data_IF_714968285627
#
_entry.id   IF_714968285627
#
_cell.length_a   1.000
_cell.length_b   1.000
_cell.length_c   1.000
_cell.angle_alpha   90.00
_cell.angle_beta   90.00
_cell.angle_gamma   90.00
#
_symmetry.space_group_name_H-M   'P 1'
#
loop_
_entity.id
_entity.type
_entity.pdbx_description
1 polymer ?
#
# COMPACT_ATOMS: atom_id res chain seq x y z
N UNK A 1 7.78 -6.60 -10.73
CA UNK A 1 7.48 -5.97 -11.63
C UNK A 1 8.54 -5.56 -12.59
N UNK A 2 8.55 -5.87 -13.91
CA UNK A 2 10.08 -5.31 -14.62
C UNK A 2 9.94 -3.74 -14.59
N UNK A 3 10.89 -2.69 -14.35
CA UNK A 3 11.34 -1.86 -14.61
C UNK A 3 12.56 -1.65 -15.91
N UNK A 4 12.26 -0.57 -16.17
CA UNK A 4 12.73 0.26 -17.18
C UNK A 4 13.44 1.81 -17.30
N UNK A 5 14.54 2.02 -16.97
CA UNK A 5 15.04 3.71 -17.03
C UNK A 5 15.80 3.68 -17.85
N UNK A 6 15.58 5.47 -18.01
CA UNK A 6 16.65 5.70 -19.59
C UNK A 6 16.91 6.93 -18.91
N UNK A 7 18.33 7.32 -18.71
CA UNK A 7 18.61 8.30 -18.29
C UNK A 7 18.77 9.44 -19.22
N UNK A 8 19.27 10.52 -19.14
CA UNK A 8 19.18 11.86 -20.05
C UNK A 8 20.83 11.69 -20.72
N UNK A 9 21.89 11.22 -20.01
CA UNK A 9 22.98 11.33 -19.87
C UNK A 9 23.59 9.62 -20.46
N UNK A 10 22.71 9.15 -21.08
CA UNK A 10 23.05 7.51 -21.47
C UNK A 10 24.15 6.67 -20.70
N UNK A 11 24.40 7.16 -19.30
CA UNK A 11 25.52 6.54 -18.58
C UNK A 11 25.31 5.59 -18.15
N UNK A 12 23.94 4.89 -17.77
CA UNK A 12 23.40 3.81 -17.33
C UNK A 12 22.95 2.76 -18.71
N UNK A 13 23.79 1.57 -19.20
CA UNK A 13 22.86 0.48 -20.19
C UNK A 13 23.27 -0.60 -19.35
N UNK A 14 22.55 -1.73 -20.04
CA UNK A 14 22.36 -2.77 -19.17
C UNK A 14 20.99 -3.14 -17.92
N UNK A 15 20.89 -4.84 -18.25
CA UNK A 15 20.10 -5.08 -16.97
C UNK A 15 21.16 -5.11 -15.43
N UNK A 16 20.02 -4.93 -14.93
CA UNK A 16 20.67 -5.19 -12.83
C UNK A 16 19.33 -6.17 -12.27
N UNK A 17 19.96 -6.55 -11.68
CA UNK A 17 19.11 -7.55 -10.53
C UNK A 17 19.56 -7.05 -9.34
N UNK A 18 19.75 -5.95 -9.04
CA UNK A 18 19.68 -5.43 -7.74
C UNK A 18 17.89 -5.24 -7.44
N UNK A 19 17.41 -5.50 -5.61
CA UNK A 19 16.46 -5.28 -5.49
C UNK A 19 16.27 -3.99 -5.20
N UNK A 20 14.72 -3.94 -6.19
CA UNK A 20 14.39 -2.07 -5.85
C UNK A 20 12.61 -2.92 -5.43
N UNK A 21 12.47 -1.84 -4.33
CA UNK A 21 11.15 -1.49 -4.04
C UNK A 21 10.53 0.28 -4.54
N UNK A 22 8.73 0.38 -4.72
CA UNK A 22 8.25 1.60 -4.69
C UNK A 22 8.79 2.53 -3.74
N UNK A 23 9.17 2.31 -2.26
CA UNK A 23 9.50 3.46 -1.81
C UNK A 23 11.17 4.12 -2.43
N UNK A 24 11.93 3.48 -3.05
CA UNK A 24 13.05 3.83 -3.65
C UNK A 24 12.90 4.96 -4.67
N UNK A 25 11.58 5.39 -5.16
CA UNK A 25 11.92 5.98 -6.03
C UNK A 25 11.94 8.11 -5.95
N UNK A 26 11.04 7.97 -4.88
CA UNK A 26 11.09 9.53 -4.07
C UNK A 26 12.52 9.78 -3.99
N UNK A 27 13.68 8.88 -2.92
CA UNK A 27 14.83 9.32 -3.12
C UNK A 27 15.65 9.31 -3.71
N UNK A 28 15.09 8.34 -4.88
CA UNK A 28 16.16 8.64 -6.17
C UNK A 28 16.04 9.79 -7.11
N UNK A 29 14.55 10.11 -7.42
CA UNK A 29 14.20 11.52 -7.80
C UNK A 29 14.79 12.70 -7.69
N UNK A 30 14.93 12.70 -6.29
CA UNK A 30 15.91 13.85 -5.00
C UNK A 30 16.86 14.05 -5.29
N UNK A 31 17.79 12.74 -5.50
CA UNK A 31 18.98 12.50 -5.95
C UNK A 31 19.29 12.93 -7.10
N UNK A 32 18.22 12.62 -8.45
CA UNK A 32 18.57 13.02 -9.60
C UNK A 32 18.62 14.69 -9.47
N UNK A 33 17.70 14.96 -9.27
CA UNK A 33 17.24 16.49 -8.81
C UNK A 33 18.58 17.25 -8.46
N UNK A 34 18.91 16.29 -7.36
CA UNK A 34 20.04 17.36 -6.67
C UNK A 34 19.18 18.13 -5.34
N UNK A 35 18.09 17.42 -4.94
CA UNK A 35 17.26 18.46 -4.08
C UNK A 35 17.44 17.45 -2.67
N UNK A 36 17.92 18.59 -1.59
CA UNK A 36 18.58 17.81 -0.26
C UNK A 36 16.89 17.25 -0.04
N UNK A 37 17.06 16.05 1.35
CA UNK A 37 15.80 15.32 1.82
C UNK A 37 15.61 16.38 3.18
N UNK A 38 14.38 16.72 3.42
CA UNK A 38 13.93 17.62 4.62
C UNK A 38 13.59 16.58 5.78
N UNK A 39 13.32 15.11 4.99
CA UNK A 39 12.57 14.01 5.42
C UNK A 39 13.28 12.90 5.06
N UNK A 40 13.15 12.03 6.73
CA UNK A 40 13.78 10.20 6.10
C UNK A 40 13.03 9.88 5.53
N UNK A 41 13.36 9.12 4.64
CA UNK A 41 12.69 8.21 3.74
C UNK A 41 13.15 6.30 4.07
N UNK A 42 11.91 5.68 4.02
CA UNK A 42 12.45 4.49 4.31
C UNK A 42 13.08 3.69 2.77
N UNK A 43 12.97 4.41 1.90
CA UNK A 43 13.56 3.74 0.67
C UNK A 43 15.28 4.68 0.37
N UNK A 44 15.49 4.01 -0.39
CA UNK A 44 17.20 4.18 -0.72
C UNK A 44 17.28 4.26 -2.12
N UNK A 45 17.86 5.44 -2.72
CA UNK A 45 17.86 5.79 -3.92
C UNK A 45 19.17 4.94 -4.57
N UNK A 46 18.47 4.26 -5.87
CA UNK A 46 19.03 3.71 -6.88
C UNK A 46 20.48 3.92 -7.46
N UNK A 47 20.96 5.25 -6.88
CA UNK A 47 22.53 5.40 -7.10
C UNK A 47 23.37 5.13 -5.95
N UNK A 48 22.77 4.99 -4.78
CA UNK A 48 23.71 4.81 -3.83
C UNK A 48 24.11 3.10 -3.74
N UNK A 49 26.05 3.02 -3.20
CA UNK A 49 26.53 2.31 -3.42
C UNK A 49 25.75 1.08 -2.45
N UNK A 50 24.91 1.38 -1.38
CA UNK A 50 24.41 0.44 -0.62
C UNK A 50 23.45 0.24 -0.92
N UNK A 51 23.55 -1.27 -1.45
CA UNK A 51 22.51 -1.67 -1.64
C UNK A 51 21.36 -2.45 -1.04
N UNK A 52 19.88 -2.41 -1.25
CA UNK A 52 18.81 -3.04 -0.38
C UNK A 52 19.44 -4.49 -0.16
N UNK A 53 19.39 -5.07 0.74
CA UNK A 53 19.54 -6.11 1.13
C UNK A 53 18.07 -7.10 0.81
N UNK A 54 16.73 -6.45 1.45
CA UNK A 54 15.68 -6.93 1.86
C UNK A 54 14.42 -5.89 0.99
N UNK A 55 13.58 -6.98 0.21
CA UNK A 55 12.01 -5.91 -0.25
C UNK A 55 11.24 -6.33 0.50
N UNK A 56 10.34 -6.18 1.08
CA UNK A 56 9.38 -6.14 1.57
C UNK A 56 8.29 -5.60 1.32
N UNK A 57 6.95 -6.26 0.99
CA UNK A 57 6.04 -5.83 0.27
C UNK A 57 4.48 -6.27 1.59
N UNK A 58 3.46 -5.70 1.09
CA UNK A 58 2.34 -6.01 1.59
C UNK A 58 1.51 -5.95 1.08
N UNK A 59 -0.08 -6.57 1.62
CA UNK A 59 -1.50 -6.52 1.22
C UNK A 59 -2.43 -6.40 1.76
N UNK A 60 -3.31 -5.94 2.21
CA UNK A 60 -4.36 -6.13 3.16
C UNK A 60 -5.65 -6.18 2.18
N UNK A 61 -6.10 -5.63 1.48
CA UNK A 61 -6.82 -6.02 0.28
C UNK A 61 -6.89 -6.35 -1.39
N UNK A 62 -7.91 -6.82 -2.02
CA UNK A 62 -7.21 -7.24 -3.40
C UNK A 62 -8.88 -6.71 -4.23
N UNK A 63 -9.03 -5.12 -3.65
CA UNK A 63 -10.53 -4.80 -4.40
C UNK A 63 -11.41 -4.60 -3.26
N UNK A 64 -12.75 -5.44 -3.49
CA UNK A 64 -13.89 -5.92 -2.57
C UNK A 64 -13.44 -6.71 -1.39
N UNK A 65 -12.32 -7.48 -1.71
CA UNK A 65 -11.66 -8.73 -0.71
C UNK A 65 -10.54 -8.01 -0.19
N UNK A 66 -10.83 -8.63 1.43
CA UNK A 66 -9.31 -8.43 1.97
C UNK A 66 -8.68 -9.72 2.07
N UNK A 67 -7.48 -9.92 2.43
CA UNK A 67 -6.35 -10.91 2.32
C UNK A 67 -4.82 -10.04 3.24
N UNK A 68 -4.88 -10.12 4.14
CA UNK A 68 -3.94 -9.86 4.60
C UNK A 68 -2.45 -10.56 4.73
N UNK A 69 -1.44 -10.32 4.04
CA UNK A 69 -0.36 -11.01 3.41
C UNK A 69 1.05 -9.67 3.37
N UNK A 70 2.32 -10.50 4.30
CA UNK A 70 3.51 -9.37 4.07
C UNK A 70 4.20 -10.60 3.52
N UNK A 71 5.25 -9.97 2.64
CA UNK A 71 6.71 -10.73 2.26
C UNK A 71 8.08 -10.26 2.37
N UNK A 72 8.78 -10.86 2.58
CA UNK A 72 10.10 -10.35 2.39
C UNK A 72 10.89 -11.25 1.12
N UNK A 73 11.73 -10.63 0.26
CA UNK A 73 12.96 -11.22 -0.90
C UNK A 73 13.97 -10.76 -0.42
N UNK A 74 15.27 -11.89 -0.39
CA UNK A 74 16.07 -11.41 -0.06
C UNK A 74 17.23 -12.61 -1.18
N UNK A 75 17.76 -11.74 -2.07
CA UNK A 75 18.24 -12.52 -3.24
C UNK A 75 17.46 -13.66 -3.81
N UNK A 76 17.59 -14.60 -4.10
CA UNK A 76 16.62 -15.31 -5.16
C UNK A 76 15.63 -15.99 -4.32
N UNK A 77 15.63 -15.51 -2.67
CA UNK A 77 14.53 -16.14 -1.65
C UNK A 77 13.13 -15.54 -1.78
N UNK A 78 12.34 -15.83 -1.56
CA UNK A 78 10.93 -14.91 -1.11
C UNK A 78 10.25 -15.85 -0.17
N UNK A 79 9.74 -14.91 1.07
CA UNK A 79 9.05 -15.86 1.93
C UNK A 79 7.36 -14.88 2.18
N UNK A 80 6.49 -15.42 2.14
CA UNK A 80 5.44 -14.84 2.03
C UNK A 80 4.56 -15.38 3.35
N UNK A 81 4.19 -14.40 4.07
CA UNK A 81 3.63 -14.64 5.56
C UNK A 81 2.06 -14.60 5.23
N UNK A 82 1.11 -14.99 5.31
CA UNK A 82 -0.60 -15.00 5.11
C UNK A 82 -0.65 -15.17 6.41
N UNK A 83 -1.87 -14.23 7.12
CA UNK A 83 -2.68 -13.53 8.02
C UNK A 83 -3.77 -14.57 8.23
N UNK A 84 -4.82 -14.34 6.98
CA UNK A 84 -5.69 -15.39 6.70
C UNK A 84 -5.56 -16.10 5.73
N UNK A 85 -5.66 -17.30 6.83
CA UNK A 85 -5.20 -18.86 6.25
C UNK A 85 -6.61 -19.84 5.60
N UNK A 86 -7.64 -18.99 6.06
CA UNK A 86 -9.31 -19.55 6.09
C UNK A 86 -9.85 -19.20 4.70
N UNK A 87 -9.45 -18.68 3.60
CA UNK A 87 -9.46 -18.18 2.37
C UNK A 87 -9.00 -18.76 1.49
N UNK A 88 -9.16 -18.58 -0.02
CA UNK A 88 -8.35 -19.11 -1.42
C UNK A 88 -7.35 -17.97 -1.40
N UNK A 89 -6.00 -18.37 -1.99
CA UNK A 89 -5.19 -17.04 -2.48
C UNK A 89 -5.76 -16.81 -3.72
N UNK A 90 -7.19 -17.68 -4.47
CA UNK A 90 -7.68 -16.61 -5.81
C UNK A 90 -9.18 -15.97 -4.88
N UNK A 91 -8.77 -15.01 -4.91
CA UNK A 91 -10.15 -14.10 -4.28
C UNK A 91 -11.21 -13.50 -5.81
N UNK A 92 -12.00 -13.82 -6.06
CA UNK A 92 -13.40 -13.48 -6.77
C UNK A 92 -13.30 -12.09 -6.39
N UNK A 93 -13.30 -11.00 -7.58
CA UNK A 93 -13.32 -9.85 -7.73
C UNK A 93 -14.31 -9.10 -9.05
N UNK A 94 -15.37 -8.34 -8.69
CA UNK A 94 -16.21 -8.28 -9.48
C UNK A 94 -15.53 -8.07 -11.01
N UNK A 95 -14.36 -7.06 -11.32
CA UNK A 95 -14.03 -6.57 -12.11
C UNK A 95 -13.23 -7.85 -13.29
N UNK A 96 -12.50 -8.87 -12.33
CA UNK A 96 -12.05 -10.01 -12.59
C UNK A 96 -13.26 -10.99 -13.58
N UNK A 97 -14.23 -11.30 -12.96
CA UNK A 97 -15.12 -12.08 -13.29
C UNK A 97 -15.55 -11.44 -14.92
N UNK A 98 -15.38 -9.89 -15.25
CA UNK A 98 -15.90 -9.28 -16.63
C UNK A 98 -14.75 -10.10 -17.39
N UNK A 99 -13.91 -10.41 -17.08
CA UNK A 99 -12.51 -10.89 -17.88
C UNK A 99 -12.92 -12.40 -18.45
N UNK A 100 -12.54 -12.25 -19.40
CA UNK A 100 -13.00 -13.94 -20.75
C UNK A 100 -12.35 -14.82 -19.93
N UNK A 101 -10.95 -14.62 -20.42
CA UNK A 101 -9.54 -15.51 -19.48
C UNK A 101 -10.50 -16.07 -17.83
N UNK A 102 -10.46 -15.02 -16.81
CA UNK A 102 -11.23 -15.77 -15.73
C UNK A 102 -12.05 -16.18 -15.88
N UNK A 103 -13.40 -16.34 -16.18
CA UNK A 103 -14.67 -16.62 -16.54
C UNK A 103 -13.75 -18.29 -17.09
N UNK A 104 -12.93 -18.43 -18.17
CA UNK A 104 -12.63 -19.83 -18.71
C UNK A 104 -11.78 -20.22 -17.31
N UNK A 105 -11.07 -19.42 -16.34
CA UNK A 105 -10.45 -20.46 -15.48
C UNK A 105 -11.01 -20.56 -14.26
N UNK A 106 -11.97 -20.16 -14.28
CA UNK A 106 -13.40 -20.03 -13.15
C UNK A 106 -14.19 -21.58 -13.45
N UNK A 107 -14.22 -21.55 -14.88
CA UNK A 107 -15.17 -22.87 -15.25
C UNK A 107 -14.58 -24.10 -15.29
N UNK A 108 -12.90 -23.98 -15.24
CA UNK A 108 -11.78 -25.30 -15.42
C UNK A 108 -11.04 -25.22 -13.74
N UNK A 109 -12.12 -24.99 -12.67
CA UNK A 109 -11.97 -24.83 -11.21
C UNK A 109 -11.41 -26.06 -10.79
N UNK A 110 -12.37 -27.24 -10.75
CA UNK A 110 -12.19 -27.90 -10.45
C UNK A 110 -11.09 -29.12 -11.05
N UNK A 111 -11.19 -28.72 -12.55
CA UNK A 111 -9.93 -29.60 -13.11
C UNK A 111 -8.41 -28.93 -12.61
N UNK A 112 -8.31 -27.79 -12.36
CA UNK A 112 -7.23 -26.82 -11.92
C UNK A 112 -6.61 -27.27 -10.79
N UNK A 113 -7.43 -27.65 -9.85
CA UNK A 113 -7.34 -27.99 -8.31
C UNK A 113 -6.49 -29.27 -8.55
N UNK A 114 -6.57 -30.41 -9.54
CA UNK A 114 -5.45 -31.36 -9.78
C UNK A 114 -4.07 -30.97 -10.63
N UNK A 115 -4.27 -29.48 -11.34
CA UNK A 115 -3.08 -29.00 -11.74
C UNK A 115 -1.93 -28.23 -10.88
N UNK A 116 -0.92 -29.51 -10.40
CA UNK A 116 0.13 -28.65 -9.88
C UNK A 116 0.82 -27.11 -9.85
N UNK A 117 0.39 -26.36 -10.86
CA UNK A 117 0.53 -24.91 -11.22
C UNK A 117 -0.26 -24.16 -10.69
N UNK A 118 -1.91 -24.96 -10.45
CA UNK A 118 -2.86 -23.59 -10.10
C UNK A 118 -3.24 -24.35 -9.00
N UNK A 119 -2.81 -25.16 -8.77
CA UNK A 119 -3.36 -26.12 -7.48
C UNK A 119 -3.39 -25.00 -5.78
N UNK A 120 -2.07 -24.75 -5.75
CA UNK A 120 -1.98 -23.42 -4.80
C UNK A 120 -2.99 -22.04 -4.69
N UNK A 121 -3.33 -22.04 -6.15
CA UNK A 121 -3.69 -20.78 -6.61
C UNK A 121 -5.72 -21.44 -5.94
N UNK A 122 -6.14 -21.95 -6.36
CA UNK A 122 -7.69 -22.80 -6.30
C UNK A 122 -7.54 -23.34 -4.47
N UNK A 123 -6.74 -23.45 -4.54
CA UNK A 123 -7.15 -24.32 -2.70
C UNK A 123 -7.58 -23.40 -1.95
N UNK A 124 -8.46 -24.64 -1.08
CA UNK A 124 -9.80 -23.73 -0.23
C UNK A 124 -8.61 -22.90 0.36
N UNK A 125 -7.87 -23.38 1.29
CA UNK A 125 -7.04 -22.51 2.47
C UNK A 125 -5.45 -22.30 1.75
N UNK A 126 -4.58 -21.26 2.69
CA UNK A 126 -3.41 -21.41 2.18
C UNK A 126 -2.74 -21.61 3.43
N UNK A 127 -1.53 -21.91 2.81
CA UNK A 127 -0.49 -22.11 4.40
C UNK A 127 0.06 -20.73 4.74
N UNK A 128 0.25 -21.16 6.35
CA UNK A 128 0.36 -19.64 6.68
C UNK A 128 1.49 -19.17 6.46
N UNK A 129 2.59 -20.21 5.61
CA UNK A 129 4.26 -19.62 5.51
C UNK A 129 4.35 -20.53 3.95
N UNK A 130 4.81 -19.69 3.21
CA UNK A 130 5.47 -20.00 1.81
C UNK A 130 6.68 -19.33 1.32
N UNK A 131 7.43 -20.51 1.42
CA UNK A 131 8.91 -20.18 0.82
C UNK A 131 9.39 -20.58 -0.55
N UNK A 132 9.85 -20.04 -1.29
CA UNK A 132 10.02 -20.21 -2.92
C UNK A 132 11.65 -19.67 -3.29
N UNK A 133 12.32 -20.68 -3.75
CA UNK A 133 13.43 -19.72 -4.57
C UNK A 133 12.88 -19.73 -5.80
N UNK A 134 13.08 -17.85 -6.25
CA UNK A 134 12.30 -17.30 -7.19
C UNK A 134 13.00 -17.53 -8.84
N UNK A 135 14.65 -18.03 -8.57
CA UNK A 135 15.02 -17.86 -9.90
C UNK A 135 14.88 -19.61 -10.23
N UNK A 136 14.56 -20.44 -9.78
CA UNK A 136 14.55 -21.70 -10.17
C UNK A 136 13.19 -21.88 -10.46
N UNK A 137 12.34 -21.34 -9.73
CA UNK A 137 10.65 -21.40 -9.75
C UNK A 137 10.32 -20.15 -9.48
N UNK A 138 9.89 -19.50 -10.91
CA UNK A 138 9.91 -18.32 -11.40
C UNK A 138 8.34 -18.39 -11.24
N UNK A 139 7.15 -19.07 -11.12
CA UNK A 139 5.75 -19.26 -11.19
C UNK A 139 5.37 -19.47 -9.37
N UNK A 140 6.39 -19.44 -8.61
CA UNK A 140 6.24 -19.75 -7.07
C UNK A 140 5.08 -21.22 -6.72
N UNK A 141 5.21 -22.23 -7.64
CA UNK A 141 4.74 -23.47 -7.47
C UNK A 141 4.98 -24.00 -6.62
N UNK A 142 6.40 -24.44 -6.31
CA UNK A 142 6.70 -25.15 -5.55
C UNK A 142 7.45 -24.77 -3.81
N UNK A 143 6.24 -24.98 -3.25
CA UNK A 143 6.42 -24.29 -1.61
C UNK A 143 7.39 -24.98 -0.68
N UNK A 144 8.42 -24.76 -0.70
CA UNK A 144 9.82 -24.77 0.18
C UNK A 144 10.07 -25.13 1.57
N UNK A 145 8.41 -24.62 2.25
CA UNK A 145 8.33 -24.39 3.65
C UNK A 145 8.47 -25.54 4.50
N UNK A 146 8.24 -26.70 4.29
CA UNK A 146 8.61 -28.25 4.70
C UNK A 146 9.88 -28.90 4.00
N UNK A 147 10.80 -28.54 3.47
CA UNK A 147 11.83 -28.91 3.17
C UNK A 147 12.77 -28.55 4.10
N UNK A 148 13.83 -29.89 4.86
CA UNK A 148 13.98 -29.08 5.86
C UNK A 148 15.95 -28.83 5.66
N UNK A 149 16.09 -28.65 3.98
CA UNK A 149 17.14 -27.63 3.12
C UNK A 149 17.79 -26.94 3.64
N UNK A 150 16.38 -25.98 3.13
CA UNK A 150 15.76 -24.64 3.39
C UNK A 150 15.35 -24.30 4.94
N UNK A 151 15.42 -24.88 5.95
CA UNK A 151 15.01 -24.30 7.14
C UNK A 151 15.61 -23.45 8.10
N UNK A 152 16.92 -23.11 7.68
CA UNK A 152 17.62 -22.25 7.82
C UNK A 152 17.40 -20.45 7.45
N UNK A 153 17.29 -21.19 6.13
CA UNK A 153 16.52 -19.93 5.36
C UNK A 153 15.05 -19.31 5.85
N UNK A 154 14.28 -20.06 5.85
CA UNK A 154 12.82 -19.74 6.56
C UNK A 154 13.05 -19.25 7.63
N UNK A 155 14.06 -19.54 8.63
CA UNK A 155 14.05 -18.87 10.17
C UNK A 155 14.89 -17.51 9.69
N UNK A 156 15.83 -17.25 9.37
CA UNK A 156 16.30 -15.96 9.04
C UNK A 156 15.19 -15.12 7.82
N UNK A 157 14.39 -15.50 7.37
CA UNK A 157 13.43 -14.59 6.59
C UNK A 157 12.38 -14.20 7.31
N UNK A 158 11.98 -15.03 8.32
CA UNK A 158 11.18 -14.83 8.59
C UNK A 158 11.13 -14.14 10.02
N UNK A 159 12.43 -14.20 10.27
CA UNK A 159 12.81 -13.42 11.51
C UNK A 159 13.17 -11.66 11.24
N UNK A 160 13.17 -11.87 10.02
CA UNK A 160 13.69 -10.29 9.18
C UNK A 160 12.16 -9.77 8.95
N UNK A 161 11.40 -10.31 8.88
CA UNK A 161 9.64 -10.38 8.22
C UNK A 161 8.84 -9.27 9.03
N UNK A 162 9.40 -10.48 10.91
CA UNK A 162 8.11 -10.07 12.16
C UNK A 162 8.95 -8.79 12.82
N UNK A 163 10.13 -8.85 12.42
CA UNK A 163 11.51 -7.51 12.99
C UNK A 163 10.57 -6.36 12.12
N UNK A 164 10.40 -6.43 10.72
CA UNK A 164 9.66 -5.28 10.25
C UNK A 164 8.37 -4.98 10.30
N UNK A 165 7.50 -5.72 10.74
CA UNK A 165 5.93 -6.11 10.73
C UNK A 165 5.93 -5.25 11.83
N UNK A 166 7.09 -5.34 13.12
CA UNK A 166 6.71 -4.83 14.23
C UNK A 166 7.73 -3.75 14.85
N UNK A 167 8.25 -3.02 13.54
CA UNK A 167 8.85 -1.88 13.37
C UNK A 167 7.90 -1.19 12.70
N UNK A 168 6.92 -1.83 11.84
CA UNK A 168 6.01 -0.97 10.77
C UNK A 168 4.89 -0.63 11.47
N UNK A 169 4.53 0.50 11.40
CA UNK A 169 2.75 1.05 11.78
C UNK A 169 1.71 0.20 11.14
N UNK A 170 0.54 -0.46 11.69
CA UNK A 170 -0.33 -1.22 11.31
C UNK A 170 0.01 -2.67 10.62
N UNK A 171 1.58 -3.00 10.80
CA UNK A 171 2.33 -3.87 10.09
C UNK A 171 2.00 -5.20 10.24
N UNK A 172 0.98 -5.40 11.54
CA UNK A 172 0.63 -6.48 12.09
C UNK A 172 -1.04 -6.95 12.27
N UNK A 173 -1.85 -5.45 12.09
CA UNK A 173 -3.01 -5.49 12.12
C UNK A 173 -3.91 -5.76 10.95
N UNK A 174 -5.11 -6.38 11.21
CA UNK A 174 -5.86 -6.72 9.89
C UNK A 174 -6.82 -5.38 9.32
N UNK A 175 -7.07 -4.97 8.70
CA UNK A 175 -7.76 -3.97 8.22
C UNK A 175 -9.11 -3.76 8.93
N UNK A 176 -9.62 -4.64 9.16
CA UNK A 176 -10.61 -4.14 10.77
C UNK A 176 -10.32 -4.31 11.40
N UNK A 177 -9.00 -4.58 12.39
CA UNK A 177 -8.49 -4.08 13.63
C UNK A 177 -7.96 -2.63 13.24
N UNK A 178 -7.41 -2.54 12.27
CA UNK A 178 -6.72 -0.99 12.61
C UNK A 178 -7.88 -0.20 12.01
N UNK A 179 -9.23 -0.37 11.32
CA UNK A 179 -10.73 0.55 10.78
C UNK A 179 -11.37 0.81 12.53
N UNK A 180 -11.20 -0.90 13.35
CA UNK A 180 -11.77 -0.50 14.93
C UNK A 180 -10.63 0.73 15.67
N UNK A 181 -9.23 0.67 15.55
CA UNK A 181 -8.68 1.40 15.90
C UNK A 181 -8.88 3.05 15.88
N UNK A 182 -9.08 3.43 14.28
CA UNK A 182 -9.19 4.45 14.20
C UNK A 182 -10.65 4.97 14.56
N UNK A 183 -11.74 4.41 15.11
CA UNK A 183 -12.75 5.01 15.20
C UNK A 183 -12.67 4.61 17.40
N UNK A 184 -13.81 5.32 17.51
CA UNK A 184 -13.78 5.24 19.30
C UNK A 184 -14.58 3.96 19.89
N UNK A 185 -14.23 3.91 21.02
CA UNK A 185 -14.93 2.26 22.03
C UNK A 185 -16.35 2.55 21.13
N UNK A 186 -17.17 3.36 20.95
CA UNK A 186 -18.45 3.04 20.14
C UNK A 186 -18.72 3.00 18.77
N UNK A 187 -17.71 2.47 18.48
CA UNK A 187 -17.59 2.42 16.64
C UNK A 187 -18.40 4.01 15.81
N UNK A 188 -18.31 4.73 16.70
CA UNK A 188 -18.74 6.20 15.96
C UNK A 188 -17.63 6.84 15.07
N UNK A 189 -17.95 7.24 14.08
CA UNK A 189 -17.17 8.30 13.58
C UNK A 189 -16.85 9.26 14.14
N UNK A 190 -15.36 9.45 14.27
CA UNK A 190 -15.01 10.83 14.78
C UNK A 190 -15.66 12.30 14.20
N UNK A 191 -15.60 13.18 15.00
CA UNK A 191 -16.28 14.24 14.33
C UNK A 191 -15.04 15.37 14.55
N UNK A 192 -14.63 16.30 13.73
CA UNK A 192 -13.87 17.19 13.54
C UNK A 192 -14.74 18.37 14.02
N UNK A 193 -13.67 19.53 14.45
CA UNK A 193 -14.30 20.73 15.60
C UNK A 193 -14.66 21.05 14.22
N UNK A 194 -15.76 22.54 14.73
CA UNK A 194 -16.27 23.30 13.60
C UNK A 194 -14.98 24.52 13.16
N UNK A 195 -14.86 24.99 12.23
CA UNK A 195 -14.09 25.95 12.22
C UNK A 195 -14.69 27.40 12.52
N UNK A 196 -13.28 28.27 12.90
CA UNK A 196 -13.62 29.43 13.14
C UNK A 196 -13.50 30.15 12.01
N UNK A 197 -14.85 31.19 11.49
CA UNK A 197 -15.04 32.29 10.37
C UNK A 197 -14.84 33.37 11.22
N UNK A 198 -13.48 34.21 10.85
CA UNK A 198 -13.40 35.54 11.26
C UNK A 198 -13.35 36.74 9.82
N UNK A 199 -14.25 37.62 10.06
CA UNK A 199 -14.11 38.42 9.28
C UNK A 199 -12.73 39.51 9.25
N UNK A 200 -12.98 40.07 8.24
CA UNK A 200 -12.07 40.78 8.13
C UNK A 200 -12.63 41.69 6.94
N UNK A 201 -11.63 43.31 6.56
CA UNK A 201 -11.92 44.15 6.20
C UNK A 201 -12.15 43.81 4.57
N UNK A 202 -11.70 42.57 4.16
CA UNK A 202 -11.49 42.07 2.97
C UNK A 202 -11.75 40.74 2.33
N UNK A 203 -12.38 40.19 3.36
CA UNK A 203 -12.70 38.80 3.55
C UNK A 203 -13.02 37.81 4.42
N UNK A 204 -12.90 36.47 4.57
CA UNK A 204 -12.79 35.88 5.66
C UNK A 204 -11.45 35.21 5.86
N UNK A 205 -11.48 34.89 7.03
CA UNK A 205 -10.58 33.74 7.24
C UNK A 205 -10.75 32.89 7.80
N UNK A 206 -10.16 31.44 7.89
CA UNK A 206 -11.04 30.40 8.41
C UNK A 206 -9.46 30.04 9.28
N UNK A 207 -10.07 29.37 10.34
CA UNK A 207 -9.64 29.19 11.20
C UNK A 207 -10.00 27.68 11.87
N UNK A 208 -8.83 26.53 11.88
CA UNK A 208 -9.49 25.02 11.83
C UNK A 208 -7.84 24.83 12.98
N UNK A 209 -9.07 23.77 14.00
CA UNK A 209 -8.03 23.42 14.87
C UNK A 209 -7.81 21.79 14.74
N UNK A 210 -8.01 21.39 13.40
CA UNK A 210 -8.20 20.16 13.08
C UNK A 210 -6.60 19.89 12.53
N UNK A 211 -6.18 19.25 12.79
CA UNK A 211 -4.68 18.97 12.41
C UNK A 211 -5.17 17.53 11.35
N UNK A 212 -4.71 18.09 9.81
CA UNK A 212 -4.15 16.86 8.83
C UNK A 212 -5.86 17.22 7.97
N UNK A 213 -7.06 18.04 8.63
CA UNK A 213 -7.81 17.97 7.66
C UNK A 213 -7.32 18.76 6.50
N UNK A 214 -8.20 18.99 5.41
CA UNK A 214 -8.11 19.52 4.11
C UNK A 214 -9.10 20.80 4.69
N UNK A 215 -9.27 21.97 3.98
CA UNK A 215 -10.53 22.32 3.99
C UNK A 215 -10.75 23.54 3.09
N UNK A 216 -12.01 23.10 2.41
CA UNK A 216 -12.63 23.46 1.42
C UNK A 216 -13.27 24.80 1.76
N UNK A 217 -14.03 25.51 0.31
CA UNK A 217 -14.92 26.72 0.82
C UNK A 217 -15.57 26.45 -0.84
N UNK A 218 -16.67 26.90 -1.37
CA UNK A 218 -17.54 27.58 -1.99
C UNK A 218 -18.63 28.47 -1.72
N UNK A 219 -18.99 29.02 -3.02
CA UNK A 219 -20.24 30.13 -3.02
C UNK A 219 -21.11 28.74 -3.48
N UNK A 220 -22.49 29.19 -2.30
CA UNK A 220 -23.38 28.12 -1.92
C UNK A 220 -24.36 27.93 -3.33
N UNK A 221 -24.46 28.75 -4.69
CA UNK A 221 -24.31 28.70 -5.81
C UNK A 221 -23.23 27.73 -6.64
N UNK A 222 -22.06 27.41 -6.52
CA UNK A 222 -21.20 26.71 -6.79
C UNK A 222 -21.11 24.94 -6.70
N UNK A 223 -20.83 24.18 -7.55
CA UNK A 223 -20.81 22.77 -7.82
C UNK A 223 -19.22 22.66 -7.13
N UNK A 224 -18.60 23.21 -7.67
CA UNK A 224 -16.65 23.15 -7.14
C UNK A 224 -16.58 23.69 -6.14
N UNK A 225 -15.71 22.94 -5.28
CA UNK A 225 -15.03 23.39 -4.04
C UNK A 225 -13.71 23.74 -4.69
N UNK A 226 -13.28 25.22 -4.05
CA UNK A 226 -12.28 25.62 -3.71
C UNK A 226 -10.99 25.57 -2.10
N UNK A 227 -9.94 24.91 -2.81
CA UNK A 227 -9.34 24.12 -1.55
C UNK A 227 -8.35 26.07 -0.81
N UNK A 228 -8.96 25.18 0.23
CA UNK A 228 -8.38 26.65 1.26
C UNK A 228 -6.90 26.65 1.33
N UNK A 229 -6.25 27.68 1.32
CA UNK A 229 -5.02 27.99 1.37
C UNK A 229 -5.07 28.74 3.18
N UNK A 230 -4.29 27.86 3.91
CA UNK A 230 -4.04 28.78 5.50
C UNK A 230 -3.70 30.24 5.22
N UNK A 231 -4.33 30.91 6.30
CA UNK A 231 -3.94 32.32 6.63
C UNK A 231 -4.31 32.86 5.11
N UNK A 232 -4.64 32.38 4.22
CA UNK A 232 -5.58 33.32 2.66
C UNK A 232 -6.96 33.85 3.54
N UNK A 233 -7.29 35.20 3.05
CA UNK A 233 -8.64 35.15 2.77
C UNK A 233 -9.28 35.11 1.83
N UNK A 234 -10.76 34.55 2.19
CA UNK A 234 -11.72 34.06 1.20
C UNK A 234 -12.43 35.26 0.81
N UNK A 235 -13.15 35.47 -0.14
CA UNK A 235 -13.74 36.74 -0.98
C UNK A 235 -15.08 35.84 -1.36
N UNK A 236 -15.71 35.05 -0.89
CA UNK A 236 -17.12 35.22 -1.34
C UNK A 236 -18.15 36.25 -1.74
N UNK A 237 -18.50 35.29 -2.56
CA UNK A 237 -19.71 36.36 -3.13
C UNK A 237 -21.06 36.09 -3.09
N UNK A 238 -21.62 36.46 -1.84
CA UNK A 238 -22.56 36.05 -1.16
C UNK A 238 -22.96 34.94 -0.17
N UNK A 239 -23.92 34.40 0.01
CA UNK A 239 -23.69 33.21 0.81
C UNK A 239 -22.67 31.91 0.44
N UNK A 240 -21.89 31.08 1.67
CA UNK A 240 -20.64 30.28 0.73
C UNK A 240 -20.88 29.15 1.85
N UNK A 241 -20.32 28.19 2.05
CA UNK A 241 -20.10 26.81 2.54
C UNK A 241 -19.04 26.35 2.98
N UNK A 242 -18.35 26.23 3.85
CA UNK A 242 -16.84 25.68 4.45
C UNK A 242 -17.22 24.20 4.72
N UNK A 243 -16.19 23.42 4.19
CA UNK A 243 -16.03 21.80 3.54
C UNK A 243 -14.32 21.36 4.70
N UNK A 244 -14.91 20.58 5.29
CA UNK A 244 -13.85 19.86 6.61
C UNK A 244 -13.51 18.53 5.97
N UNK A 245 -12.82 17.92 5.82
CA UNK A 245 -12.44 16.64 5.27
C UNK A 245 -11.25 16.07 5.75
N UNK A 246 -11.22 15.50 6.67
CA UNK A 246 -10.07 13.81 6.79
C UNK A 246 -10.64 13.08 6.92
N UNK A 247 -9.62 11.84 6.10
CA UNK A 247 -9.69 10.96 6.22
C UNK A 247 -10.53 9.55 7.44
N UNK A 248 -11.03 9.09 7.60
CA UNK A 248 -11.86 8.32 8.69
C UNK A 248 -12.72 9.39 9.98
N UNK A 249 -12.96 10.26 9.51
CA UNK A 249 -14.10 11.57 10.38
C UNK A 249 -15.08 11.42 9.66
N UNK A 250 -16.21 12.23 10.34
CA UNK A 250 -17.44 12.56 9.79
C UNK A 250 -17.04 13.85 8.71
N UNK A 251 -17.76 14.17 8.07
CA UNK A 251 -17.33 14.99 7.02
C UNK A 251 -18.15 16.22 7.26
N UNK A 252 -17.79 17.90 7.75
CA UNK A 252 -18.57 18.78 8.62
C UNK A 252 -18.29 20.26 7.58
#
# INVERSE_FOLDING_TARGET
VPMVAKWIDDTCRGNTYQLVSFVDFAPTILDVAKIEREFPFEGVSFFKKDQRQYVFAATDRFDESTDMRRSIRVGDFKLIYNGDTTSSAYKQVGYRQQMKTMQVLDSLKEEQESNTYFSNWFSKYKHSFELYEVKEDYYETNNLIYNPKYKKVYETLKHHLFRWIEESDFGNMSESAMLESMFTSSMSIPKLNIPKLIMKSEGYLIESNNQYASVGWRNSNEKNWNIYTPKELIQPNGDFEVLLFRPGYEVL
#
